data_IF_162632651595
#
_entry.id   IF_162632651595
#
_cell.length_a   1.000
_cell.length_b   1.000
_cell.length_c   1.000
_cell.angle_alpha   90.00
_cell.angle_beta   90.00
_cell.angle_gamma   90.00
#
_symmetry.space_group_name_H-M   'P 1'
#
loop_
_entity.id
_entity.type
_entity.pdbx_description
1 polymer ?
#
# COMPACT_ATOMS: atom_id res chain seq x y z
N UNK A 1 -8.61 -13.14 -1.10
CA UNK A 1 -9.61 -13.41 -0.85
C UNK A 1 -11.03 -12.45 -1.30
N UNK A 2 -12.41 -12.72 -1.69
CA UNK A 2 -13.22 -11.95 -2.27
C UNK A 2 -14.15 -11.82 -1.97
N UNK A 3 -14.92 -10.66 -1.77
CA UNK A 3 -15.82 -10.39 -1.12
C UNK A 3 -16.87 -9.68 -2.21
N UNK A 4 -18.71 -9.86 -1.75
CA UNK A 4 -19.26 -9.14 -3.40
C UNK A 4 -20.00 -8.03 -2.18
N UNK A 5 -19.91 -7.05 -2.71
CA UNK A 5 -20.73 -5.59 -2.22
C UNK A 5 -22.24 -6.12 -2.51
N UNK A 6 -22.98 -5.56 -1.80
CA UNK A 6 -24.78 -5.23 -2.25
C UNK A 6 -24.75 -5.03 -3.68
N UNK A 7 -23.87 -3.90 -4.13
CA UNK A 7 -23.99 -3.30 -5.80
C UNK A 7 -23.63 -4.63 -6.86
N UNK A 8 -23.26 -5.35 -6.69
CA UNK A 8 -22.86 -6.83 -6.87
C UNK A 8 -21.09 -6.87 -7.52
N UNK A 9 -20.79 -5.31 -7.13
CA UNK A 9 -18.89 -5.32 -7.17
C UNK A 9 -18.26 -6.45 -6.35
N UNK A 10 -17.28 -7.23 -7.34
CA UNK A 10 -16.55 -8.26 -6.47
C UNK A 10 -15.16 -6.95 -5.75
N UNK A 11 -14.98 -7.29 -4.85
CA UNK A 11 -13.90 -6.51 -4.18
C UNK A 11 -12.92 -7.65 -3.99
N UNK A 12 -11.57 -7.46 -3.73
CA UNK A 12 -10.30 -8.73 -3.96
C UNK A 12 -9.77 -7.83 -2.59
N UNK A 13 -9.99 -8.53 -1.60
CA UNK A 13 -8.60 -8.58 -0.48
C UNK A 13 -7.23 -9.03 -0.35
N UNK A 14 -6.24 -8.75 -0.81
CA UNK A 14 -4.64 -9.29 -0.97
C UNK A 14 -3.97 -8.57 0.60
N UNK A 15 -3.02 -9.16 0.38
CA UNK A 15 -1.41 -8.29 1.21
C UNK A 15 -0.58 -8.12 0.08
N UNK A 16 0.18 -7.34 0.59
CA UNK A 16 1.65 -6.65 0.15
C UNK A 16 2.53 -7.67 0.45
N UNK A 17 3.30 -7.87 -0.74
CA UNK A 17 4.43 -8.85 -0.38
C UNK A 17 5.82 -7.95 -0.44
N UNK A 18 5.59 -6.53 -0.26
CA UNK A 18 6.71 -6.28 -0.15
C UNK A 18 7.50 -5.99 1.30
N UNK A 19 7.02 -6.73 2.45
CA UNK A 19 7.08 -7.52 3.46
C UNK A 19 8.28 -8.55 3.57
N UNK A 20 8.48 -8.94 2.25
CA UNK A 20 9.47 -10.32 1.87
C UNK A 20 10.37 -10.01 1.19
N UNK A 21 11.41 -10.50 1.65
CA UNK A 21 12.53 -10.05 1.00
C UNK A 21 12.43 -10.70 -0.20
N UNK A 22 12.74 -9.98 -1.61
CA UNK A 22 12.75 -11.03 -3.02
C UNK A 22 12.85 -10.00 -4.21
N UNK A 23 14.10 -9.96 -4.77
CA UNK A 23 14.60 -9.02 -5.87
C UNK A 23 15.06 -9.63 -6.80
N UNK A 24 15.20 -10.90 -6.91
CA UNK A 24 14.76 -12.26 -8.41
C UNK A 24 13.71 -13.05 -8.36
N UNK A 25 13.82 -13.56 -9.44
CA UNK A 25 12.54 -14.39 -9.67
C UNK A 25 12.38 -15.47 -8.61
N UNK A 26 13.51 -16.20 -8.45
CA UNK A 26 13.89 -17.54 -7.47
C UNK A 26 13.56 -17.11 -6.23
N UNK A 27 13.86 -15.85 -5.41
CA UNK A 27 13.10 -15.06 -4.25
C UNK A 27 11.64 -15.01 -3.91
N UNK A 28 11.13 -14.52 -5.12
CA UNK A 28 9.38 -13.93 -5.46
C UNK A 28 8.75 -15.29 -5.53
N UNK A 29 9.57 -16.51 -6.16
CA UNK A 29 8.51 -17.62 -5.96
C UNK A 29 8.90 -18.38 -4.48
N UNK A 30 10.03 -18.55 -3.99
CA UNK A 30 10.39 -19.27 -2.57
C UNK A 30 9.62 -18.25 -1.89
N UNK A 31 9.21 -17.11 -1.92
CA UNK A 31 8.16 -16.49 -0.80
C UNK A 31 6.49 -16.82 -0.93
N UNK A 32 6.62 -17.41 -2.43
CA UNK A 32 4.91 -18.01 -2.33
C UNK A 32 4.55 -19.03 -1.86
N UNK A 33 5.75 -19.96 -1.74
CA UNK A 33 5.98 -21.69 -0.89
C UNK A 33 6.17 -21.07 0.82
N UNK A 34 7.02 -19.91 0.92
CA UNK A 34 7.50 -19.75 2.35
C UNK A 34 6.22 -19.20 2.86
N UNK A 35 5.50 -18.18 2.62
CA UNK A 35 4.97 -17.48 2.97
C UNK A 35 3.36 -17.36 2.54
N UNK A 36 2.97 -17.24 0.89
CA UNK A 36 1.91 -16.96 0.81
C UNK A 36 0.82 -17.90 1.00
N UNK A 37 1.28 -19.14 0.65
CA UNK A 37 0.77 -20.72 1.01
C UNK A 37 0.32 -20.75 2.05
N UNK A 38 1.75 -20.82 3.19
CA UNK A 38 1.39 -20.81 4.88
C UNK A 38 -0.07 -20.02 5.23
N UNK A 39 0.02 -18.75 5.01
CA UNK A 39 -0.93 -17.42 5.10
C UNK A 39 -2.47 -17.93 4.69
N UNK A 40 -2.48 -17.98 3.16
CA UNK A 40 -3.86 -19.03 2.89
C UNK A 40 -4.63 -19.92 3.90
N UNK A 41 -3.52 -21.01 4.14
CA UNK A 41 -3.65 -22.31 4.88
C UNK A 41 -3.99 -21.64 6.36
N UNK A 42 -3.80 -20.93 6.96
CA UNK A 42 -3.53 -20.40 7.68
C UNK A 42 -5.51 -19.49 8.11
N UNK A 43 -5.61 -19.16 6.97
CA UNK A 43 -7.23 -18.46 6.89
C UNK A 43 -7.88 -19.47 6.51
N UNK A 44 -7.74 -20.53 5.94
CA UNK A 44 -8.76 -21.50 5.60
C UNK A 44 -9.59 -21.06 4.26
N UNK A 45 -8.67 -20.82 3.17
CA UNK A 45 -9.56 -19.77 2.36
C UNK A 45 -8.95 -21.10 0.97
N UNK A 46 -10.01 -20.73 -0.12
CA UNK A 46 -9.29 -21.60 -1.15
C UNK A 46 -8.15 -21.02 -2.32
N UNK A 47 -8.76 -19.53 -2.17
CA UNK A 47 -7.80 -18.15 -2.53
C UNK A 47 -7.57 -17.46 -1.83
N UNK A 48 -6.04 -16.93 -2.23
CA UNK A 48 -5.59 -15.62 -1.66
C UNK A 48 -5.10 -14.80 -2.73
N UNK A 49 -5.45 -13.42 -2.35
CA UNK A 49 -4.95 -12.45 -2.68
C UNK A 49 -3.32 -12.31 -2.59
N UNK A 50 -2.49 -11.70 -3.62
CA UNK A 50 -1.76 -11.12 -3.35
C UNK A 50 -1.21 -9.85 -4.03
N UNK A 51 -0.93 -8.68 -3.37
CA UNK A 51 0.19 -7.53 -4.18
C UNK A 51 1.26 -7.51 -4.08
N UNK A 52 1.80 -8.31 -5.76
CA UNK A 52 3.09 -8.69 -5.26
C UNK A 52 3.69 -6.62 -5.56
N UNK A 53 4.92 -7.27 -4.96
CA UNK A 53 6.25 -6.04 -5.03
C UNK A 53 6.96 -7.04 -6.13
N UNK A 54 7.32 -6.38 -7.19
CA UNK A 54 8.61 -7.20 -8.38
C UNK A 54 9.25 -5.65 -8.31
N UNK A 55 10.80 -5.80 -7.91
CA UNK A 55 11.48 -5.30 -7.95
C UNK A 55 11.93 -5.36 -9.36
N UNK A 56 12.70 -3.62 -9.90
CA UNK A 56 13.01 -3.62 -11.06
C UNK A 56 13.69 -4.91 -11.92
N UNK A 57 14.86 -5.71 -11.36
CA UNK A 57 15.07 -6.76 -12.20
C UNK A 57 14.11 -7.79 -12.52
N UNK A 58 13.31 -8.12 -11.20
CA UNK A 58 12.54 -9.22 -11.82
C UNK A 58 11.37 -8.74 -12.69
N UNK A 59 10.82 -7.46 -13.02
CA UNK A 59 10.19 -7.01 -13.43
C UNK A 59 10.62 -7.16 -14.67
N UNK A 60 11.82 -6.94 -15.41
CA UNK A 60 12.83 -6.81 -16.74
C UNK A 60 12.87 -8.53 -16.78
N UNK A 61 13.09 -9.14 -16.35
CA UNK A 61 13.41 -10.63 -16.65
C UNK A 61 11.83 -11.15 -17.20
N UNK A 62 10.91 -10.76 -16.00
CA UNK A 62 9.72 -11.15 -16.71
C UNK A 62 9.04 -11.19 -18.04
N UNK A 63 9.17 -9.82 -18.05
CA UNK A 63 9.16 -9.02 -19.79
C UNK A 63 9.54 -9.60 -20.68
N UNK A 64 10.85 -9.90 -20.62
CA UNK A 64 12.23 -10.27 -21.54
C UNK A 64 11.33 -12.02 -21.76
N UNK A 65 11.06 -12.57 -20.71
CA UNK A 65 11.02 -14.55 -20.78
C UNK A 65 9.74 -14.29 -20.54
N UNK A 66 8.72 -14.89 -21.42
CA UNK A 66 7.26 -15.70 -21.32
C UNK A 66 7.34 -16.52 -20.71
N UNK A 67 8.58 -17.72 -20.20
CA UNK A 67 8.35 -18.97 -19.75
C UNK A 67 8.54 -18.56 -18.02
N UNK A 68 9.37 -17.55 -18.25
CA UNK A 68 9.15 -16.75 -16.42
C UNK A 68 8.23 -16.35 -15.93
N UNK A 69 7.58 -15.74 -16.84
CA UNK A 69 5.86 -15.48 -17.02
C UNK A 69 4.94 -16.48 -16.26
N UNK A 70 4.99 -17.67 -17.50
CA UNK A 70 4.58 -18.77 -17.63
C UNK A 70 4.52 -19.82 -16.21
N UNK A 71 5.83 -19.78 -15.44
CA UNK A 71 6.41 -20.61 -14.45
C UNK A 71 5.19 -19.71 -13.53
N UNK A 72 5.33 -18.28 -13.16
CA UNK A 72 5.09 -17.66 -11.81
C UNK A 72 3.40 -17.92 -11.65
N UNK A 73 3.10 -17.94 -12.95
CA UNK A 73 1.39 -18.07 -12.79
C UNK A 73 1.03 -19.95 -12.51
N UNK A 74 1.81 -20.71 -12.89
CA UNK A 74 1.83 -21.90 -12.11
C UNK A 74 2.37 -22.19 -11.29
N UNK A 75 3.17 -21.28 -10.49
CA UNK A 75 3.23 -21.25 -8.46
C UNK A 75 2.13 -20.79 -7.95
N UNK A 76 1.40 -19.42 -8.73
CA UNK A 76 0.76 -18.78 -8.14
C UNK A 76 -0.89 -19.59 -8.30
N UNK A 77 -1.29 -20.42 -9.21
CA UNK A 77 -2.38 -21.73 -9.47
C UNK A 77 -1.92 -22.59 -8.51
N UNK A 78 -1.04 -23.37 -8.55
CA UNK A 78 -0.86 -24.65 -7.69
C UNK A 78 -0.68 -24.28 -6.08
N UNK A 79 -0.75 -22.95 -5.86
CA UNK A 79 -0.84 -22.68 -3.75
C UNK A 79 -1.86 -22.08 -3.84
N UNK A 80 -2.95 -21.84 -4.75
CA UNK A 80 -4.02 -21.07 -4.82
C UNK A 80 -4.00 -19.82 -4.70
N UNK A 81 -3.20 -19.22 -5.14
CA UNK A 81 -2.85 -17.67 -4.53
C UNK A 81 -3.19 -17.31 -5.76
N UNK A 82 -3.81 -15.35 -6.05
CA UNK A 82 -3.98 -14.82 -7.00
C UNK A 82 -3.68 -13.26 -7.01
N UNK A 83 -3.27 -12.62 -8.33
CA UNK A 83 -2.71 -11.15 -7.95
C UNK A 83 -3.76 -10.31 -9.15
N UNK A 84 -4.47 -9.68 -8.52
CA UNK A 84 -5.38 -8.58 -9.17
C UNK A 84 -4.42 -6.58 -8.91
N UNK A 85 -3.45 -7.27 -8.02
CA UNK A 85 -2.97 -5.90 -7.86
C UNK A 85 -1.49 -5.28 -7.77
N UNK A 86 -0.70 -4.67 -8.07
CA UNK A 86 1.00 -5.27 -7.60
C UNK A 86 1.07 -3.52 -6.97
N UNK A 87 2.18 -3.74 -5.96
CA UNK A 87 2.72 -2.33 -5.84
C UNK A 87 3.92 -2.22 -6.27
N UNK A 88 3.88 -1.35 -7.22
CA UNK A 88 4.73 -0.25 -8.02
C UNK A 88 5.83 0.78 -7.58
N UNK A 89 5.15 1.08 -6.36
CA UNK A 89 6.01 1.90 -5.41
C UNK A 89 7.54 1.90 -5.11
N UNK A 90 7.70 0.71 -4.22
CA UNK A 90 9.59 0.76 -4.37
C UNK A 90 10.42 -0.32 -6.05
N UNK A 91 11.02 0.62 -6.42
CA UNK A 91 11.55 0.43 -7.52
C UNK A 91 12.55 -0.62 -7.34
N UNK A 92 13.76 -1.19 -6.63
CA UNK A 92 14.08 -1.99 -6.23
C UNK A 92 15.36 -1.21 -4.76
N UNK A 93 15.93 -2.23 -4.08
CA UNK A 93 16.75 -1.99 -2.63
C UNK A 93 15.50 -1.72 -1.23
N UNK A 94 14.47 -2.03 -1.54
CA UNK A 94 13.36 -1.86 -0.42
C UNK A 94 13.81 -2.49 0.85
N UNK A 95 14.74 -3.65 1.04
CA UNK A 95 15.50 -4.33 1.86
C UNK A 95 16.97 -4.18 1.85
N UNK A 96 17.43 -2.77 1.43
CA UNK A 96 18.63 -2.72 1.88
C UNK A 96 18.73 -2.27 3.33
N UNK A 97 19.73 -2.22 3.50
CA UNK A 97 20.03 -2.39 5.27
C UNK A 97 19.91 -0.62 5.74
N UNK A 98 19.79 -0.02 5.12
CA UNK A 98 19.57 1.85 4.80
C UNK A 98 18.33 2.24 3.35
N UNK A 99 17.52 2.31 3.47
CA UNK A 99 16.41 2.67 2.54
C UNK A 99 16.39 4.08 2.07
N UNK A 100 15.95 4.67 3.28
CA UNK A 100 15.03 5.75 3.37
C UNK A 100 15.26 6.59 1.88
N UNK A 101 15.20 7.77 1.90
CA UNK A 101 15.30 8.61 0.32
C UNK A 101 14.99 8.01 -0.76
N UNK A 102 16.02 6.61 -0.71
CA UNK A 102 16.05 5.67 -2.12
C UNK A 102 14.94 5.48 -2.34
N UNK A 103 13.73 4.79 -1.56
CA UNK A 103 12.65 3.99 -2.33
C UNK A 103 11.77 5.24 -3.17
N UNK A 104 12.24 6.55 -3.31
CA UNK A 104 11.66 7.89 -4.31
C UNK A 104 12.49 8.01 -5.33
N UNK A 105 13.13 6.72 -5.65
CA UNK A 105 13.69 6.95 -6.96
C UNK A 105 13.42 6.03 -7.64
N UNK A 106 14.33 5.43 -8.90
CA UNK A 106 13.53 7.01 -9.82
C UNK A 106 12.08 7.28 -9.52
N UNK A 107 11.58 8.91 -9.50
CA UNK A 107 10.54 9.54 -9.40
C UNK A 107 10.16 9.98 -10.74
N UNK A 108 8.75 10.42 -10.34
CA UNK A 108 8.23 10.60 -11.92
C UNK A 108 8.28 11.66 -13.26
N UNK A 109 9.38 12.48 -12.49
CA UNK A 109 9.94 13.46 -13.53
C UNK A 109 11.58 12.68 -14.61
N UNK A 110 11.10 11.06 -14.87
CA UNK A 110 11.79 10.46 -15.62
C UNK A 110 11.43 9.36 -16.06
N UNK A 111 11.56 8.80 -17.22
CA UNK A 111 11.12 8.27 -18.42
C UNK A 111 11.56 6.53 -17.68
N UNK A 112 12.25 6.05 -16.64
CA UNK A 112 12.77 4.88 -16.18
C UNK A 112 11.52 4.75 -15.22
N UNK A 113 11.05 5.41 -14.30
CA UNK A 113 9.62 5.13 -13.54
C UNK A 113 8.09 5.05 -14.86
N UNK A 114 8.11 5.44 -15.67
CA UNK A 114 7.24 5.23 -16.89
C UNK A 114 7.37 4.26 -17.35
N UNK A 115 8.50 3.46 -17.93
CA UNK A 115 8.71 2.21 -18.25
C UNK A 115 8.64 1.26 -17.00
N UNK A 116 8.97 1.10 -15.98
CA UNK A 116 9.22 0.44 -14.73
C UNK A 116 7.08 -0.11 -14.60
N UNK A 117 6.54 1.24 -14.83
CA UNK A 117 5.35 1.30 -14.56
C UNK A 117 4.18 0.56 -15.56
N UNK A 118 4.86 0.48 -16.85
CA UNK A 118 4.03 0.36 -18.00
C UNK A 118 4.50 -1.24 -18.01
N UNK A 119 5.59 -1.81 -17.60
CA UNK A 119 6.27 -3.39 -17.40
C UNK A 119 5.05 -3.72 -16.05
N UNK A 120 5.34 -3.13 -15.41
CA UNK A 120 4.31 -3.86 -14.43
C UNK A 120 2.54 -4.20 -14.68
N UNK A 121 2.44 -3.29 -15.43
CA UNK A 121 1.19 -3.08 -15.89
C UNK A 121 0.96 -3.82 -16.77
N UNK A 122 1.72 -4.70 -18.28
CA UNK A 122 1.64 -5.40 -19.12
C UNK A 122 1.41 -6.87 -18.34
N UNK A 123 2.79 -6.99 -16.93
CA UNK A 123 2.62 -8.08 -16.26
C UNK A 123 1.69 -8.37 -15.25
N UNK A 124 0.67 -7.53 -14.95
CA UNK A 124 -0.40 -7.61 -14.21
C UNK A 124 -1.56 -8.16 -15.57
N UNK A 125 -1.62 -8.03 -16.72
CA UNK A 125 -2.66 -8.26 -17.21
C UNK A 125 -2.47 -9.42 -17.65
N UNK A 126 -1.49 -10.30 -17.63
CA UNK A 126 -1.05 -11.53 -18.48
C UNK A 126 -1.20 -12.27 -16.56
N UNK A 127 -1.54 -11.81 -15.62
CA UNK A 127 -1.42 -12.51 -14.59
C UNK A 127 -2.64 -12.58 -13.78
N UNK A 128 -3.56 -11.67 -14.03
CA UNK A 128 -5.20 -11.32 -13.55
C UNK A 128 -6.23 -12.56 -13.96
N UNK A 129 -6.91 -13.19 -12.81
CA UNK A 129 -7.79 -14.13 -13.00
C UNK A 129 -8.43 -13.67 -14.00
N UNK A 130 -9.40 -14.47 -14.36
CA UNK A 130 -10.33 -14.37 -15.85
C UNK A 130 -11.34 -13.67 -15.38
N UNK A 131 -11.76 -13.84 -14.60
CA UNK A 131 -13.24 -13.12 -13.93
C UNK A 131 -13.06 -12.05 -13.37
N UNK A 132 -11.56 -11.27 -13.32
CA UNK A 132 -11.07 -9.88 -12.74
C UNK A 132 -11.25 -8.98 -13.44
N UNK A 133 -12.12 -8.01 -13.68
CA UNK A 133 -12.51 -6.77 -14.12
C UNK A 133 -11.80 -5.54 -15.04
N UNK A 134 -10.77 -5.86 -13.98
CA UNK A 134 -9.33 -5.09 -14.35
C UNK A 134 -8.27 -4.96 -12.83
N UNK A 135 -7.05 -4.97 -13.26
CA UNK A 135 -6.09 -4.68 -12.56
C UNK A 135 -5.52 -3.28 -11.54
N UNK A 136 -4.90 -3.39 -10.40
CA UNK A 136 -4.30 -1.97 -10.45
C UNK A 136 -2.94 -2.34 -9.99
N UNK A 137 -1.89 -1.31 -9.99
CA UNK A 137 -0.37 -1.28 -10.09
C UNK A 137 -0.82 0.20 -9.14
N UNK A 138 -0.12 0.26 -7.39
CA UNK A 138 -0.02 1.63 -7.48
C UNK A 138 1.60 1.88 -7.36
N UNK A 139 1.88 3.58 -7.24
CA UNK A 139 2.90 4.08 -7.35
C UNK A 139 3.10 5.48 -6.36
N UNK A 140 4.77 5.63 -6.39
CA UNK A 140 4.92 6.98 -5.28
C UNK A 140 3.88 8.14 -6.19
N UNK A 141 3.68 9.28 -4.82
CA UNK A 141 3.28 10.47 -5.60
C UNK A 141 3.84 11.28 -6.53
N UNK A 142 4.01 11.09 -7.86
CA UNK A 142 5.34 12.20 -8.03
C UNK A 142 6.65 12.09 -7.71
N UNK A 143 7.21 12.01 -7.08
CA UNK A 143 8.39 12.07 -6.29
C UNK A 143 8.81 12.39 -4.88
N UNK A 144 9.88 12.97 -4.48
CA UNK A 144 9.88 13.43 -2.98
C UNK A 144 9.94 14.92 -3.00
N UNK A 145 8.90 15.96 -2.14
CA UNK A 145 8.86 17.34 -2.15
C UNK A 145 9.73 17.81 -2.55
N UNK A 146 11.19 17.86 -1.75
CA UNK A 146 12.39 18.61 -1.85
C UNK A 146 13.09 19.06 -3.77
N UNK A 147 12.75 17.19 -4.07
CA UNK A 147 13.78 16.93 -5.17
C UNK A 147 13.04 16.61 -6.50
N UNK A 148 11.69 16.90 -6.82
CA UNK A 148 10.66 16.99 -7.75
C UNK A 148 10.84 18.05 -8.74
N UNK A 149 10.81 17.64 -10.25
CA UNK A 149 10.76 18.33 -11.35
C UNK A 149 9.66 17.94 -11.49
N UNK A 150 8.67 18.91 -12.08
CA UNK A 150 7.45 18.51 -13.29
C UNK A 150 7.97 17.97 -14.26
N UNK A 151 7.51 16.92 -14.61
CA UNK A 151 7.82 16.06 -15.87
C UNK A 151 6.26 15.99 -16.40
N UNK A 152 5.10 16.46 -16.37
CA UNK A 152 3.91 15.91 -16.91
C UNK A 152 3.41 14.78 -17.83
N UNK A 153 4.66 15.00 -18.95
CA UNK A 153 4.32 14.66 -20.27
C UNK A 153 5.03 12.97 -19.78
N UNK A 154 5.30 12.76 -18.88
CA UNK A 154 5.70 10.95 -18.32
C UNK A 154 3.90 10.86 -17.87
N UNK A 155 2.92 11.55 -17.29
CA UNK A 155 1.95 10.73 -17.00
C UNK A 155 1.08 10.54 -18.49
N UNK A 156 0.93 11.35 -18.97
CA UNK A 156 0.74 11.61 -20.71
C UNK A 156 0.69 10.07 -21.41
N UNK A 157 2.36 10.19 -21.33
CA UNK A 157 3.14 8.58 -21.74
C UNK A 157 2.10 7.68 -21.15
N UNK A 158 2.24 7.31 -19.72
CA UNK A 158 1.65 6.73 -18.80
C UNK A 158 0.55 5.68 -19.26
N UNK A 159 -0.48 7.20 -19.13
CA UNK A 159 -1.87 6.95 -20.00
C UNK A 159 -1.84 6.17 -21.36
N UNK A 160 -1.30 6.60 -22.19
CA UNK A 160 -1.04 6.26 -23.33
C UNK A 160 -0.71 4.63 -23.26
N UNK A 161 0.33 4.38 -22.34
CA UNK A 161 0.81 2.99 -22.68
C UNK A 161 0.04 2.31 -22.14
N UNK A 162 -0.94 2.30 -20.88
CA UNK A 162 -1.75 1.67 -20.38
C UNK A 162 -3.23 2.19 -21.21
N UNK A 163 -3.89 2.59 -22.64
CA UNK A 163 -4.38 2.27 -23.31
C UNK A 163 -4.71 1.26 -24.13
N UNK A 164 -3.14 1.16 -24.25
CA UNK A 164 -2.69 -0.06 -25.13
C UNK A 164 -2.80 -1.62 -24.69
N UNK A 165 -3.20 -1.62 -23.34
CA UNK A 165 -2.94 -3.08 -22.75
C UNK A 165 -4.01 -4.11 -23.31
N UNK A 166 -3.86 -5.03 -23.28
CA UNK A 166 -5.20 -6.24 -23.93
C UNK A 166 -5.92 -6.36 -22.43
N UNK A 167 -5.67 -5.77 -21.48
CA UNK A 167 -6.43 -6.18 -20.21
C UNK A 167 -6.76 -4.65 -19.63
N UNK A 168 -7.93 -4.76 -19.06
CA UNK A 168 -7.34 -2.82 -18.22
C UNK A 168 -6.93 -2.72 -17.19
N UNK A 169 -5.66 -2.23 -16.60
CA UNK A 169 -4.95 -2.03 -15.74
C UNK A 169 -4.89 -0.40 -15.29
N UNK A 170 -5.45 0.28 -14.14
CA UNK A 170 -5.08 1.25 -14.01
C UNK A 170 -3.92 2.04 -12.91
N UNK A 171 -3.36 2.83 -12.81
CA UNK A 171 -2.00 2.95 -12.17
C UNK A 171 -2.86 4.17 -10.95
N UNK A 172 -2.22 4.16 -9.73
CA UNK A 172 -2.69 4.72 -8.03
C UNK A 172 -1.28 5.30 -8.05
N UNK A 173 -1.64 6.91 -8.28
CA UNK A 173 -0.57 7.30 -7.20
C UNK A 173 -1.26 8.06 -6.07
N UNK A 174 -0.08 7.33 -4.79
CA UNK A 174 -0.52 6.87 -3.10
C UNK A 174 0.05 8.04 -2.32
N UNK A 175 -0.82 9.13 -2.04
CA UNK A 175 -0.18 10.28 -1.66
C UNK A 175 0.16 10.09 0.52
N UNK A 176 1.20 10.64 0.31
CA UNK A 176 2.26 9.72 1.34
C UNK A 176 3.29 11.16 2.05
N UNK A 177 3.38 11.71 3.43
CA UNK A 177 3.57 12.28 4.33
C UNK A 177 5.44 12.44 3.70
N UNK A 178 5.65 13.83 3.16
CA UNK A 178 7.19 14.29 2.56
C UNK A 178 7.63 14.23 1.39
N UNK A 179 6.23 13.68 0.57
CA UNK A 179 6.09 13.56 -1.07
C UNK A 179 5.33 15.28 -1.36
N UNK A 180 5.62 15.23 -2.95
CA UNK A 180 4.71 16.18 -3.40
C UNK A 180 3.30 16.19 -3.25
N UNK A 181 2.68 15.02 -3.15
CA UNK A 181 1.42 14.51 -3.05
C UNK A 181 1.24 14.09 -1.15
N UNK A 182 1.52 14.87 -0.57
CA UNK A 182 1.04 14.21 0.53
C UNK A 182 -0.37 13.86 1.19
N UNK A 183 -1.19 14.91 0.80
CA UNK A 183 -2.67 15.15 1.26
C UNK A 183 -3.38 14.30 -0.16
N UNK A 184 -4.96 14.06 0.28
CA UNK A 184 -6.34 14.19 -0.65
C UNK A 184 -5.91 15.57 -1.42
N UNK A 185 -5.79 16.91 -0.54
CA UNK A 185 -6.37 18.34 -1.41
C UNK A 185 -5.02 18.50 -2.55
N UNK A 186 -3.95 18.02 -2.14
CA UNK A 186 -2.76 18.06 -3.26
C UNK A 186 -3.00 17.12 -4.23
N UNK A 187 -3.48 15.65 -4.41
CA UNK A 187 -3.89 14.55 -5.06
C UNK A 187 -5.19 15.43 -5.98
N UNK A 188 -5.99 15.99 -5.70
CA UNK A 188 -7.32 16.48 -6.09
C UNK A 188 -6.33 17.76 -7.04
N UNK A 189 -5.75 18.83 -6.58
CA UNK A 189 -5.04 19.62 -7.28
C UNK A 189 -4.32 19.49 -8.37
N UNK A 190 -3.26 18.40 -8.10
CA UNK A 190 -2.11 18.21 -8.83
C UNK A 190 -2.60 17.10 -9.98
N UNK A 191 -3.54 16.21 -9.89
CA UNK A 191 -3.84 14.57 -10.64
C UNK A 191 -5.39 15.41 -11.26
N UNK A 192 -5.84 16.94 -11.19
CA UNK A 192 -7.03 17.57 -11.93
C UNK A 192 -6.98 16.81 -13.18
N UNK A 193 -6.05 17.27 -13.85
CA UNK A 193 -5.97 17.25 -15.51
C UNK A 193 -5.25 15.58 -15.95
N UNK A 194 -5.18 14.64 -15.32
CA UNK A 194 -4.70 13.40 -15.51
C UNK A 194 -5.72 12.97 -16.73
N UNK A 195 -5.39 11.43 -17.14
CA UNK A 195 -6.25 10.89 -18.13
C UNK A 195 -7.24 9.89 -16.66
N UNK A 196 -8.47 9.95 -16.70
CA UNK A 196 -8.91 9.61 -15.00
C UNK A 196 -9.53 7.95 -15.28
N UNK A 197 -9.20 7.50 -16.87
CA UNK A 197 -10.05 6.27 -17.32
C UNK A 197 -8.55 5.20 -16.46
N UNK A 198 -7.41 5.80 -16.50
CA UNK A 198 -6.16 4.76 -16.72
C UNK A 198 -5.80 5.16 -14.99
N UNK A 199 -5.73 6.77 -14.92
CA UNK A 199 -4.95 6.91 -13.43
C UNK A 199 -5.76 7.32 -12.62
N UNK A 200 -5.69 7.65 -11.26
CA UNK A 200 -6.20 7.45 -9.91
C UNK A 200 -5.46 7.67 -8.30
N UNK A 201 -6.76 7.50 -7.41
CA UNK A 201 -5.12 7.12 -6.19
C UNK A 201 -5.21 6.12 -5.24
N UNK A 202 -4.41 5.45 -5.31
CA UNK A 202 -4.36 4.94 -3.96
C UNK A 202 -3.95 5.49 -2.74
N UNK A 203 -4.87 4.78 -2.11
CA UNK A 203 -4.87 5.64 -0.95
C UNK A 203 -5.20 4.72 0.35
N UNK A 204 -3.49 5.49 1.33
CA UNK A 204 -3.01 4.34 2.03
C UNK A 204 -3.69 5.65 3.69
N UNK A 205 -4.07 4.13 4.36
CA UNK A 205 -4.95 5.25 5.37
C UNK A 205 -3.79 4.91 6.58
N UNK A 206 -3.34 4.89 6.84
CA UNK A 206 -1.57 4.93 7.58
C UNK A 206 -1.73 6.52 7.12
N UNK A 207 -0.78 6.09 5.60
CA UNK A 207 -0.65 8.51 5.17
C UNK A 207 -1.88 9.09 5.50
N UNK A 208 -3.03 8.64 5.23
CA UNK A 208 -4.23 9.28 5.46
C UNK A 208 -4.13 9.74 7.04
N UNK A 209 -3.74 8.98 7.73
CA UNK A 209 -3.99 9.27 9.02
C UNK A 209 -2.71 10.54 9.77
N UNK A 210 -1.52 9.96 9.25
CA UNK A 210 -0.35 10.64 9.53
C UNK A 210 -0.39 12.30 8.91
N UNK A 211 -1.38 12.24 7.56
CA UNK A 211 -1.83 13.83 7.18
C UNK A 211 -3.01 14.35 8.20
N UNK A 212 -3.09 13.85 9.43
CA UNK A 212 -4.65 14.10 10.16
C UNK A 212 -5.90 14.55 9.14
N UNK A 213 -6.50 13.36 8.29
CA UNK A 213 -7.43 13.42 7.25
C UNK A 213 -8.07 12.83 7.92
N UNK A 214 -9.53 13.28 7.55
CA UNK A 214 -10.70 13.12 7.86
C UNK A 214 -11.21 12.77 6.54
N UNK A 215 -11.36 10.66 6.99
CA UNK A 215 -11.95 9.54 5.80
C UNK A 215 -13.31 10.63 4.87
N UNK A 216 -14.29 11.11 5.33
CA UNK A 216 -15.25 11.22 4.87
C UNK A 216 -15.09 12.81 3.51
N UNK A 217 -14.45 13.84 4.33
CA UNK A 217 -13.93 15.08 4.06
C UNK A 217 -12.73 14.49 3.05
N UNK A 218 -11.70 13.30 2.95
CA UNK A 218 -10.86 12.95 2.13
C UNK A 218 -11.35 12.59 0.91
N UNK A 219 -12.28 11.44 1.04
CA UNK A 219 -13.05 10.94 -0.59
C UNK A 219 -14.10 12.27 -0.91
N UNK A 220 -14.49 12.96 -0.20
CA UNK A 220 -15.46 13.84 -1.02
C UNK A 220 -14.87 14.59 -1.49
N UNK A 221 -13.18 15.16 -1.53
CA UNK A 221 -12.55 15.52 -2.30
C UNK A 221 -11.78 15.10 -3.66
N UNK A 222 -11.40 14.08 -3.53
CA UNK A 222 -11.38 13.26 -4.67
C UNK A 222 -12.55 13.10 -5.31
N UNK A 223 -13.32 12.61 -4.88
CA UNK A 223 -14.82 12.60 -5.73
C UNK A 223 -15.30 14.11 -6.22
N UNK A 224 -14.65 15.44 -5.74
CA UNK A 224 -15.08 16.83 -6.18
C UNK A 224 -14.14 16.62 -7.36
N UNK A 225 -12.66 16.43 -7.59
CA UNK A 225 -12.14 16.67 -8.66
C UNK A 225 -12.45 15.84 -9.53
N UNK A 226 -13.13 14.02 -9.55
CA UNK A 226 -13.07 12.82 -10.32
C UNK A 226 -12.22 12.06 -10.28
N UNK A 227 -11.43 11.98 -8.91
CA UNK A 227 -10.68 11.20 -8.93
C UNK A 227 -11.10 10.24 -8.36
N UNK A 228 -10.94 8.84 -8.78
CA UNK A 228 -11.37 7.36 -8.52
C UNK A 228 -10.49 6.96 -7.31
N UNK A 229 -10.42 6.31 -6.17
CA UNK A 229 -9.84 5.48 -5.38
C UNK A 229 -10.02 4.29 -6.16
N UNK A 230 -8.80 4.02 -6.70
CA UNK A 230 -8.77 2.83 -8.06
C UNK A 230 -8.08 1.54 -7.04
N UNK A 231 -7.25 1.94 -5.77
CA UNK A 231 -7.21 0.75 -4.91
C UNK A 231 -6.67 1.34 -3.47
N UNK A 232 -7.22 0.72 -2.23
CA UNK A 232 -6.84 0.81 -1.15
C UNK A 232 -5.63 0.11 -0.20
N UNK A 233 -4.52 0.87 0.53
CA UNK A 233 -3.82 0.09 1.13
C UNK A 233 -4.37 -0.08 2.85
N UNK A 234 -4.77 -0.71 3.39
CA UNK A 234 -5.06 -1.22 4.64
C UNK A 234 -4.25 -1.49 5.62
N UNK A 235 -4.20 -0.03 6.01
CA UNK A 235 -2.72 0.09 6.73
C UNK A 235 -3.08 0.70 8.12
N UNK A 236 -1.85 0.88 9.11
CA UNK A 236 -2.25 2.15 10.04
C UNK A 236 -1.25 2.59 10.92
N UNK A 237 -1.23 3.74 11.06
CA UNK A 237 -0.14 4.54 11.74
C UNK A 237 0.09 4.51 13.25
N UNK A 238 1.48 4.70 14.19
CA UNK A 238 1.45 4.71 15.43
C UNK A 238 1.03 6.01 15.49
N UNK A 239 0.28 5.96 16.78
CA UNK A 239 -0.33 7.37 17.28
C UNK A 239 0.28 7.52 19.03
N UNK A 240 0.61 8.81 19.41
CA UNK A 240 0.86 8.64 20.85
C UNK A 240 0.46 10.27 20.61
N UNK A 241 -0.60 10.19 21.83
CA UNK A 241 -1.43 10.79 22.43
C UNK A 241 -0.97 11.98 23.38
N UNK A 242 0.29 11.98 23.89
CA UNK A 242 0.36 12.74 24.69
C UNK A 242 2.32 12.64 24.27
N UNK A 243 2.78 13.20 23.49
CA UNK A 243 4.12 13.03 23.07
C UNK A 243 5.40 13.79 24.09
N UNK A 244 5.18 14.84 25.02
CA UNK A 244 5.63 15.43 25.87
C UNK A 244 5.47 14.38 27.03
N UNK A 245 5.18 13.64 27.34
CA UNK A 245 4.98 12.46 28.34
C UNK A 245 6.79 11.55 28.08
N UNK A 246 7.44 11.74 29.12
CA UNK A 246 8.40 11.23 29.39
C UNK A 246 8.69 9.09 28.90
N UNK A 247 7.14 8.64 29.47
CA UNK A 247 7.00 7.35 29.09
C UNK A 247 7.05 7.06 27.71
N UNK A 248 6.02 8.31 27.44
CA UNK A 248 5.20 8.15 25.73
C UNK A 248 6.87 8.55 24.72
N UNK A 249 7.44 9.51 25.30
CA UNK A 249 8.63 9.65 23.97
C UNK A 249 9.39 8.34 24.42
N UNK A 250 10.12 7.79 25.74
CA UNK A 250 10.73 6.53 25.55
C UNK A 250 10.23 5.08 25.12
N UNK A 251 9.06 5.01 24.61
CA UNK A 251 8.13 4.44 23.90
C UNK A 251 8.05 4.64 22.03
N UNK A 252 8.07 5.67 21.71
CA UNK A 252 8.78 6.17 20.58
C UNK A 252 10.04 6.10 20.56
N UNK A 253 11.15 6.62 21.28
CA UNK A 253 12.56 6.08 21.07
C UNK A 253 12.02 4.69 20.31
N UNK A 254 11.66 3.80 20.75
CA UNK A 254 11.56 2.33 20.51
C UNK A 254 11.24 1.86 19.02
N UNK A 255 10.68 2.59 18.05
CA UNK A 255 10.37 2.68 17.29
C UNK A 255 11.40 3.17 15.99
N UNK A 256 12.25 4.06 16.32
CA UNK A 256 13.09 4.74 15.67
C UNK A 256 14.37 3.65 15.58
N UNK A 257 14.48 3.54 13.77
CA UNK A 257 15.41 2.36 13.05
C UNK A 257 16.10 3.13 11.82
N UNK A 258 17.05 2.51 11.25
CA UNK A 258 17.57 2.98 10.28
C UNK A 258 17.32 2.84 9.07
N UNK A 259 16.80 1.80 8.79
CA UNK A 259 15.68 1.17 7.24
C UNK A 259 15.13 2.27 6.44
N UNK A 260 13.97 2.82 7.16
CA UNK A 260 13.00 3.78 6.39
C UNK A 260 12.78 4.89 7.06
N UNK A 261 11.91 5.87 6.62
CA UNK A 261 11.54 6.98 6.84
C UNK A 261 10.66 6.79 7.94
N UNK A 262 10.10 7.44 8.92
CA UNK A 262 9.08 7.56 9.57
C UNK A 262 9.05 8.97 9.88
N UNK A 263 7.99 9.54 8.91
CA UNK A 263 7.71 10.87 8.81
C UNK A 263 6.62 10.73 10.10
N UNK A 264 6.41 12.10 10.89
CA UNK A 264 5.74 12.92 12.40
C UNK A 264 4.94 13.60 11.81
N UNK A 265 3.76 13.60 12.28
CA UNK A 265 3.34 14.91 11.90
C UNK A 265 2.86 14.88 13.61
N UNK A 266 2.42 16.44 13.92
CA UNK A 266 1.93 17.16 14.70
C UNK A 266 0.41 18.13 14.20
N UNK A 267 -0.68 17.53 13.87
CA UNK A 267 -1.81 18.01 13.31
C UNK A 267 -1.45 18.00 11.73
N UNK A 268 -2.18 19.22 10.91
CA UNK A 268 -1.86 19.06 9.39
C UNK A 268 -0.28 19.45 9.20
N UNK A 269 0.29 18.39 7.80
CA UNK A 269 1.80 18.42 7.37
C UNK A 269 2.05 20.14 6.95
N UNK A 270 3.52 20.25 6.57
CA UNK A 270 4.62 19.16 6.93
C UNK A 270 4.70 19.29 8.35
N UNK A 271 5.09 18.05 9.00
CA UNK A 271 5.92 18.00 9.97
C UNK A 271 7.44 17.08 10.31
N UNK A 272 7.85 16.36 10.73
CA UNK A 272 9.49 15.93 10.91
C UNK A 272 9.52 14.80 9.69
N UNK A 273 10.43 14.93 8.96
CA UNK A 273 10.79 13.86 7.70
C UNK A 273 11.29 12.70 8.47
N UNK A 274 11.62 12.51 9.91
CA UNK A 274 11.69 11.21 10.14
C UNK A 274 11.54 11.22 12.08
N UNK A 275 11.31 10.45 12.46
CA UNK A 275 10.92 9.97 13.91
C UNK A 275 12.19 10.50 15.41
N UNK A 276 13.27 10.39 14.85
CA UNK A 276 14.41 10.79 15.63
C UNK A 276 14.40 12.11 15.02
N UNK A 277 13.95 13.06 14.24
CA UNK A 277 14.15 14.59 13.85
C UNK A 277 12.83 14.88 14.93
N UNK A 278 11.30 14.25 14.81
CA UNK A 278 10.61 14.93 15.64
C UNK A 278 11.10 14.62 17.26
N UNK A 279 11.74 13.77 17.63
CA UNK A 279 12.38 13.34 18.89
C UNK A 279 13.26 14.46 19.37
N UNK A 280 14.19 15.02 18.65
CA UNK A 280 15.22 15.92 18.68
C UNK A 280 14.92 17.58 18.53
N UNK A 281 13.45 17.61 18.66
CA UNK A 281 12.71 19.06 18.63
C UNK A 281 12.09 19.92 17.34
N UNK A 282 11.95 18.73 16.09
CA UNK A 282 11.55 18.76 14.80
C UNK A 282 9.64 19.46 15.28
N UNK A 283 9.20 18.52 16.09
CA UNK A 283 8.13 19.10 16.99
C UNK A 283 7.81 19.23 18.04
N UNK A 284 6.35 20.28 18.39
CA UNK A 284 6.29 21.19 19.72
C UNK A 284 6.00 19.80 20.33
N UNK A 285 5.49 19.01 20.10
CA UNK A 285 4.65 18.03 21.25
C UNK A 285 3.44 18.67 22.25
N UNK A 286 3.21 19.45 21.57
CA UNK A 286 1.66 20.03 22.44
C UNK A 286 0.65 19.31 22.21
N UNK A 287 0.37 18.89 21.40
CA UNK A 287 -0.74 17.66 20.25
C UNK A 287 -0.29 16.42 20.41
N UNK A 288 -1.45 15.54 19.87
CA UNK A 288 -1.31 14.30 19.56
C UNK A 288 -0.11 14.02 18.11
N UNK A 289 0.94 13.21 18.08
CA UNK A 289 1.79 12.79 17.15
C UNK A 289 1.03 11.66 16.12
N UNK A 290 1.27 11.60 14.87
CA UNK A 290 0.87 10.36 14.06
C UNK A 290 2.24 10.01 13.56
N UNK A 291 2.59 8.99 13.32
CA UNK A 291 4.35 8.42 13.00
C UNK A 291 4.06 7.48 11.65
N UNK A 292 4.54 7.73 10.44
CA UNK A 292 4.52 6.92 9.13
C UNK A 292 5.24 5.61 9.51
N UNK A 293 4.49 4.95 10.36
CA UNK A 293 5.23 3.30 10.77
C UNK A 293 4.11 2.72 10.94
N UNK A 294 4.09 1.81 9.91
CA UNK A 294 2.62 0.76 9.75
C UNK A 294 2.85 0.13 10.89
N UNK A 295 2.17 -0.30 11.73
CA UNK A 295 1.36 -0.85 12.91
C UNK A 295 0.56 -2.32 12.85
N UNK A 296 0.98 -3.64 13.42
CA UNK A 296 -0.06 -4.76 12.84
C UNK A 296 -1.59 -4.26 12.93
N UNK A 297 -2.70 -4.26 11.70
CA UNK A 297 -3.84 -4.15 11.95
C UNK A 297 -4.72 -4.96 13.24
N UNK A 298 -4.10 -6.09 13.70
CA UNK A 298 -4.61 -6.87 14.45
C UNK A 298 -4.18 -6.77 16.16
N UNK A 299 -3.60 -6.21 16.36
CA UNK A 299 -3.20 -6.00 17.67
C UNK A 299 -3.02 -4.31 18.15
N UNK A 300 -2.91 -3.80 19.32
CA UNK A 300 -2.78 -2.72 19.43
C UNK A 300 -0.61 -2.65 20.09
N UNK A 301 -0.44 -1.45 19.96
CA UNK A 301 1.00 -0.89 20.35
C UNK A 301 1.02 -0.98 21.33
N UNK A 302 1.83 -1.55 22.47
CA UNK A 302 1.71 -1.55 23.87
C UNK A 302 1.54 -0.15 24.60
N UNK A 303 1.32 0.12 24.98
CA UNK A 303 0.88 1.39 25.60
C UNK A 303 2.07 2.54 26.31
N UNK A 304 2.06 3.42 26.24
CA UNK A 304 1.07 4.75 26.33
C UNK A 304 0.71 4.96 24.46
N UNK A 305 1.59 3.97 23.64
CA UNK A 305 1.31 4.26 22.39
C UNK A 305 -0.23 3.71 21.26
N UNK A 306 -0.80 4.11 20.89
CA UNK A 306 -2.43 3.41 20.24
C UNK A 306 -1.94 3.30 18.74
N UNK A 307 -2.93 2.70 18.03
CA UNK A 307 -2.65 2.94 16.70
C UNK A 307 -3.86 3.98 15.96
N UNK A 308 -3.70 4.27 14.59
CA UNK A 308 -4.54 4.98 13.81
C UNK A 308 -5.59 3.90 12.93
N UNK A 309 -5.74 2.53 13.79
CA UNK A 309 -7.22 1.54 13.13
C UNK A 309 -8.44 2.38 13.21
N UNK A 310 -8.97 3.12 14.32
CA UNK A 310 -10.20 3.95 13.92
C UNK A 310 -10.25 4.77 12.89
N UNK A 311 -9.29 5.59 11.90
CA UNK A 311 -8.88 6.11 10.84
C UNK A 311 -9.15 5.01 9.33
N UNK A 312 -8.73 3.89 9.56
CA UNK A 312 -8.95 2.74 8.58
C UNK A 312 -10.28 2.27 8.73
N UNK A 313 -11.17 1.79 10.24
CA UNK A 313 -12.22 1.36 9.66
C UNK A 313 -13.30 2.54 9.60
N UNK A 314 -13.46 3.97 9.82
CA UNK A 314 -14.01 5.06 9.23
C UNK A 314 -13.68 4.88 7.75
N UNK A 315 -12.57 4.79 7.02
CA UNK A 315 -12.20 4.64 5.83
C UNK A 315 -12.55 3.94 5.34
N UNK A 316 -12.83 2.63 5.34
CA UNK A 316 -13.41 1.08 5.08
C UNK A 316 -15.11 1.33 4.80
N UNK A 317 -15.69 2.17 5.88
CA UNK A 317 -16.85 2.46 6.13
C UNK A 317 -17.68 3.42 4.86
N UNK A 318 -16.43 4.07 4.62
CA UNK A 318 -16.67 5.47 3.34
C UNK A 318 -16.74 4.60 2.35
N UNK A 319 -15.83 4.05 2.06
CA UNK A 319 -15.84 3.29 0.78
C UNK A 319 -17.06 2.25 0.52
N UNK A 320 -17.25 1.29 1.44
CA UNK A 320 -18.32 0.24 1.16
C UNK A 320 -19.45 0.32 2.27
N UNK A 321 -19.64 0.98 2.89
CA UNK A 321 -21.24 1.21 3.70
C UNK A 321 -22.41 1.70 2.79
N UNK A 322 -22.22 2.41 1.50
CA UNK A 322 -22.83 2.85 1.13
C UNK A 322 -23.52 2.10 0.23
N UNK A 323 -24.21 2.46 -0.87
CA UNK A 323 -25.23 1.52 -1.87
C UNK A 323 -24.12 0.73 -3.05
N UNK A 324 -23.09 1.73 -3.30
CA UNK A 324 -22.56 1.65 -3.85
C UNK A 324 -20.60 0.72 -3.53
N UNK A 325 -19.85 -0.01 -4.16
CA UNK A 325 -18.83 0.38 -3.54
C UNK A 325 -17.69 0.93 -4.88
N UNK A 326 -16.95 2.23 -3.59
CA UNK A 326 -15.81 3.06 -4.24
C UNK A 326 -14.69 2.77 -4.95
N UNK A 327 -13.99 1.62 -4.09
CA UNK A 327 -12.94 0.78 -4.99
C UNK A 327 -13.44 -0.85 -5.28
N UNK A 328 -12.37 -1.59 -5.79
CA UNK A 328 -12.74 -2.61 -5.65
C UNK A 328 -11.26 -3.84 -5.28
N UNK A 329 -10.10 -3.13 -5.07
CA UNK A 329 -9.38 -3.40 -4.69
C UNK A 329 -8.50 -3.08 -3.41
N UNK A 330 -8.45 -4.23 -2.76
CA UNK A 330 -8.08 -3.71 -0.60
C UNK A 330 -6.58 -4.38 -0.64
N UNK A 331 -6.08 -3.96 0.11
CA UNK A 331 -4.52 -4.70 -0.05
C UNK A 331 -3.82 -4.68 1.57
N UNK A 332 -3.99 -5.07 2.54
CA UNK A 332 -3.60 -5.24 3.78
C UNK A 332 -1.78 -4.39 3.38
N UNK A 333 -1.10 -3.94 4.38
CA UNK A 333 0.12 -3.31 4.06
C UNK A 333 0.66 -3.07 5.59
N UNK A 334 2.16 -3.96 6.20
CA UNK A 334 2.65 -3.75 6.73
C UNK A 334 3.96 -4.39 6.45
N UNK A 335 4.85 -3.29 6.00
CA UNK A 335 5.92 -3.87 5.35
C UNK A 335 7.04 -3.25 6.84
N UNK A 336 7.04 -2.93 7.93
CA UNK A 336 7.52 -2.60 8.76
C UNK A 336 7.75 -4.05 9.94
N UNK A 337 7.02 -5.08 9.39
CA UNK A 337 7.10 -6.63 10.47
C UNK A 337 8.34 -6.18 11.19
N UNK A 338 9.65 -6.60 10.32
CA UNK A 338 10.67 -6.89 10.52
C UNK A 338 11.53 -5.87 11.49
N UNK A 339 10.88 -4.76 11.94
CA UNK A 339 11.86 -3.46 12.38
C UNK A 339 10.81 -2.81 13.43
N UNK A 340 9.61 -3.77 14.20
CA UNK A 340 8.93 -3.54 15.12
C UNK A 340 9.80 -4.09 16.10
N UNK A 341 9.30 -3.52 17.38
CA UNK A 341 10.29 -3.94 18.93
C UNK A 341 10.32 -5.02 18.95
N UNK A 342 8.86 -5.73 19.35
CA UNK A 342 8.55 -6.66 19.46
C UNK A 342 8.40 -7.71 17.66
N UNK A 343 9.51 -7.60 16.90
CA UNK A 343 9.47 -7.84 15.89
C UNK A 343 8.88 -10.03 15.66
N UNK A 344 8.15 -10.65 14.95
CA UNK A 344 8.36 -12.03 15.16
C UNK A 344 9.73 -12.56 14.81
N UNK A 345 9.55 -13.62 15.92
CA UNK A 345 11.22 -14.04 15.96
C UNK A 345 11.72 -15.07 14.68
N UNK A 346 10.99 -15.95 13.61
CA UNK A 346 10.69 -16.75 12.50
C UNK A 346 9.21 -16.59 11.64
N UNK A 347 9.53 -17.04 10.85
CA UNK A 347 8.47 -17.04 9.69
C UNK A 347 7.14 -17.09 10.14
N UNK A 348 6.91 -18.45 11.11
CA UNK A 348 5.16 -18.82 11.11
C UNK A 348 5.02 -17.69 12.16
N UNK A 349 5.85 -17.29 13.10
CA UNK A 349 5.10 -15.85 13.86
C UNK A 349 4.86 -14.76 12.82
N UNK A 350 5.38 -14.45 11.81
CA UNK A 350 5.23 -13.83 10.37
C UNK A 350 3.81 -14.17 9.69
N UNK A 351 4.12 -14.91 9.64
CA UNK A 351 2.59 -16.06 8.79
C UNK A 351 1.05 -15.96 9.71
N UNK A 352 1.83 -15.82 11.06
CA UNK A 352 0.49 -15.68 11.89
C UNK A 352 -0.09 -14.35 11.93
N UNK A 353 1.16 -13.60 12.29
CA UNK A 353 0.69 -11.60 12.05
C UNK A 353 0.02 -11.69 10.82
N UNK A 354 0.48 -11.61 9.72
CA UNK A 354 -0.34 -11.39 8.49
C UNK A 354 -1.16 -12.01 8.23
N UNK A 355 -1.68 -13.14 8.72
CA UNK A 355 -2.98 -13.76 8.48
C UNK A 355 -4.11 -13.28 9.50
N UNK A 356 -3.52 -12.39 10.45
CA UNK A 356 -4.32 -12.05 11.66
C UNK A 356 -4.92 -10.93 11.09
N UNK A 357 -3.97 -10.04 10.79
CA UNK A 357 -4.49 -8.68 9.83
C UNK A 357 -5.53 -8.71 8.85
N UNK A 358 -5.25 -9.73 7.90
CA UNK A 358 -6.10 -10.52 6.62
C UNK A 358 -7.31 -10.77 7.52
N UNK A 359 -7.76 -11.65 8.58
CA UNK A 359 -9.01 -11.68 9.30
C UNK A 359 -9.45 -10.74 9.87
N UNK A 360 -8.60 -9.80 10.02
CA UNK A 360 -9.39 -8.25 10.51
C UNK A 360 -9.65 -7.78 9.72
N UNK A 361 -9.22 -7.64 8.87
CA UNK A 361 -10.20 -6.75 7.84
C UNK A 361 -11.06 -7.60 7.12
N UNK A 362 -11.08 -8.68 7.07
CA UNK A 362 -11.88 -9.72 6.48
C UNK A 362 -13.51 -9.48 7.63
N UNK A 363 -13.15 -9.50 8.92
CA UNK A 363 -14.27 -9.29 9.55
C UNK A 363 -15.02 -7.62 9.41
N UNK A 364 -13.79 -6.72 9.58
CA UNK A 364 -14.45 -5.29 9.01
C UNK A 364 -15.53 -5.22 7.79
N UNK A 365 -15.02 -5.81 6.49
CA UNK A 365 -15.59 -5.99 5.26
C UNK A 365 -17.15 -6.55 5.37
N UNK A 366 -17.13 -7.88 6.25
CA UNK A 366 -18.63 -8.37 6.79
C UNK A 366 -19.20 -7.72 7.88
N UNK A 367 -18.90 -6.94 8.46
CA UNK A 367 -19.59 -6.06 9.30
C UNK A 367 -20.30 -5.13 8.70
N UNK A 368 -19.65 -4.51 7.40
CA UNK A 368 -20.00 -3.73 6.54
C UNK A 368 -21.38 -4.26 6.01
N UNK A 369 -21.37 -5.42 5.79
CA UNK A 369 -22.36 -6.01 5.25
C UNK A 369 -22.01 -7.27 3.52
N UNK A 370 -20.42 -6.33 3.32
CA UNK A 370 -19.87 -7.59 2.67
C UNK A 370 -20.45 -9.37 2.61
N UNK A 371 -20.30 -9.45 1.22
CA UNK A 371 -20.55 -11.36 1.52
C UNK A 371 -19.36 -11.80 0.63
N UNK A 372 -18.90 -13.06 1.86
CA UNK A 372 -17.52 -13.58 1.20
C UNK A 372 -18.10 -14.65 0.32
N UNK A 373 -17.31 -14.23 -0.71
CA UNK A 373 -17.18 -15.88 -2.15
C UNK A 373 -16.24 -16.70 -1.42
N UNK A 374 -16.86 -17.60 -1.26
CA UNK A 374 -16.23 -18.68 -1.70
C UNK A 374 -16.44 -19.63 -2.69
N UNK A 375 -15.38 -20.27 -3.96
CA UNK A 375 -16.00 -20.98 -4.50
C UNK A 375 -16.33 -22.65 -4.40
#
# INVERSE_FOLDING_TARGET
MRFRHRDGTLVHLAYCTNVHQAEDLDGVLTQLARFGEPVRERLGVDRLGLGLWLARPVASELVADPGAVARLRTELATRGLEVVTLNGFPYQGFHDPVVKHKVYRPDWSTPERTRYTLDLARLLAELLPEDAVRGSVSTLPLGWRTEWRDDRGQLESLAEGLAKQDRPVRVAFEPEPGCVIETTAQAASLLSEVDKDWLGVCLDTCHLAVGFEDPAAALGRLDAAGLDVVKLQASAALEAANPADPATRKALESFVEPRFLHQSNEGAPPGADDLDEALSGGLPGESPWRVHFHVPLHADPAPPLTSTRPVLAGTLAELFGGSAARTDHIEVETYTWQVLPDAPADDAGLVAGIAAELDWTRRELITLGLEEVSR
#
